data_IF_577926288127
#
_entry.id   IF_577926288127
#
_cell.length_a   1.000
_cell.length_b   1.000
_cell.length_c   1.000
_cell.angle_alpha   90.00
_cell.angle_beta   90.00
_cell.angle_gamma   90.00
#
_symmetry.space_group_name_H-M   'P 1'
#
loop_
_entity.id
_entity.type
_entity.pdbx_description
1 polymer ?
#
# COMPACT_ATOMS: atom_id res chain seq x y z
N UNK A 1 -5.04 -4.84 -32.47
CA UNK A 1 -3.75 -3.76 -31.92
C UNK A 1 -3.66 -4.10 -30.32
N UNK A 2 -2.78 -4.84 -30.20
CA UNK A 2 -2.52 -5.15 -28.60
C UNK A 2 -2.55 -4.31 -27.88
N UNK A 3 -3.69 -4.33 -26.67
CA UNK A 3 -3.33 -3.59 -25.54
C UNK A 3 -2.32 -4.06 -25.18
N UNK A 4 -0.99 -2.90 -24.55
CA UNK A 4 -0.03 -2.58 -23.60
C UNK A 4 -0.16 -2.81 -22.31
N UNK A 5 0.13 -3.99 -21.59
CA UNK A 5 -0.07 -4.50 -20.50
C UNK A 5 0.57 -3.63 -19.22
N UNK A 6 0.06 -3.45 -18.66
CA UNK A 6 0.61 -3.07 -17.08
C UNK A 6 1.85 -4.42 -16.46
N UNK A 7 2.94 -3.89 -16.45
CA UNK A 7 3.97 -4.73 -16.10
C UNK A 7 4.53 -4.56 -14.60
N UNK A 8 4.45 -6.10 -14.14
CA UNK A 8 4.87 -6.58 -12.26
C UNK A 8 5.79 -6.78 -12.36
N UNK A 9 7.07 -6.84 -11.95
CA UNK A 9 8.19 -7.28 -11.40
C UNK A 9 7.64 -8.52 -10.24
N UNK A 10 8.24 -9.68 -10.21
CA UNK A 10 7.96 -10.56 -9.29
C UNK A 10 9.29 -11.42 -9.16
N UNK A 11 9.62 -11.11 -7.98
CA UNK A 11 11.18 -11.69 -7.64
C UNK A 11 11.09 -12.96 -6.31
N UNK A 12 11.73 -13.67 -6.34
CA UNK A 12 11.71 -14.84 -5.26
C UNK A 12 13.45 -15.27 -5.30
N UNK A 13 14.12 -14.57 -4.35
CA UNK A 13 15.60 -14.54 -4.20
C UNK A 13 16.08 -15.27 -3.32
N UNK A 14 16.96 -14.83 -2.67
CA UNK A 14 18.14 -15.05 -1.52
C UNK A 14 17.53 -14.39 -0.04
N UNK A 15 17.21 -13.16 0.16
CA UNK A 15 16.66 -12.31 1.10
C UNK A 15 15.51 -11.35 0.38
N UNK A 16 15.36 -10.05 1.20
CA UNK A 16 13.99 -9.52 1.83
C UNK A 16 15.23 -7.77 0.55
N UNK A 17 16.27 -7.71 1.40
CA UNK A 17 16.51 -6.43 0.27
C UNK A 17 16.91 -6.96 -1.18
N UNK A 18 17.13 -8.03 -1.57
CA UNK A 18 17.35 -8.51 -2.81
C UNK A 18 16.03 -9.07 -3.71
N UNK A 19 14.95 -9.33 -2.69
CA UNK A 19 13.76 -9.64 -3.18
C UNK A 19 13.22 -8.32 -4.06
N UNK A 20 13.23 -7.14 -2.96
CA UNK A 20 13.10 -5.30 -3.64
C UNK A 20 13.41 -5.23 -4.60
N UNK A 21 14.79 -5.29 -4.34
CA UNK A 21 15.59 -4.83 -5.78
C UNK A 21 15.45 -5.40 -7.04
N UNK A 22 15.60 -6.63 -7.22
CA UNK A 22 15.24 -7.35 -8.03
C UNK A 22 13.99 -7.37 -8.81
N UNK A 23 12.83 -7.32 -7.68
CA UNK A 23 11.37 -6.76 -8.15
C UNK A 23 11.37 -5.35 -9.00
N UNK A 24 11.83 -4.62 -8.53
CA UNK A 24 12.33 -2.91 -8.97
C UNK A 24 13.23 -3.32 -10.46
N UNK A 25 14.02 -3.74 -10.38
CA UNK A 25 15.02 -4.26 -12.05
C UNK A 25 14.56 -4.65 -12.84
N UNK A 26 13.61 -5.68 -12.53
CA UNK A 26 12.29 -6.34 -13.79
C UNK A 26 11.14 -5.64 -14.34
N UNK A 27 11.09 -3.96 -13.58
CA UNK A 27 10.30 -3.06 -14.52
C UNK A 27 11.20 -1.74 -14.32
N UNK A 28 12.13 -1.76 -14.58
CA UNK A 28 12.66 -0.46 -14.59
C UNK A 28 12.46 0.49 -15.19
N UNK A 29 12.38 0.05 -16.36
CA UNK A 29 11.76 0.99 -17.92
C UNK A 29 10.68 1.81 -17.42
N UNK A 30 9.53 1.10 -16.52
CA UNK A 30 8.34 1.63 -16.40
C UNK A 30 8.63 2.34 -15.01
N UNK A 31 9.60 2.62 -14.05
CA UNK A 31 9.68 2.74 -13.40
C UNK A 31 10.20 4.06 -13.47
N UNK A 32 11.66 4.26 -14.03
CA UNK A 32 12.44 5.45 -14.06
C UNK A 32 11.69 7.23 -14.46
N UNK A 33 10.62 6.35 -15.48
CA UNK A 33 10.05 7.67 -16.09
C UNK A 33 8.80 8.56 -14.90
N UNK A 34 8.98 7.82 -13.54
CA UNK A 34 7.89 8.20 -12.64
C UNK A 34 8.64 8.53 -11.37
N UNK A 35 10.45 8.30 -11.58
CA UNK A 35 11.51 8.84 -10.26
C UNK A 35 11.61 10.71 -11.09
N UNK A 36 11.84 11.05 -9.81
CA UNK A 36 12.73 12.92 -9.85
C UNK A 36 13.78 12.85 -8.64
N UNK A 37 14.04 14.05 -8.63
CA UNK A 37 15.17 14.28 -7.71
C UNK A 37 14.62 14.47 -6.24
N UNK A 38 13.65 14.38 -5.89
CA UNK A 38 12.84 14.35 -4.46
C UNK A 38 12.13 12.99 -4.56
N UNK A 39 12.06 11.97 -3.44
CA UNK A 39 11.16 11.01 -3.43
C UNK A 39 10.92 10.62 -2.40
N UNK A 40 9.77 10.34 -2.17
CA UNK A 40 9.06 9.91 -0.44
C UNK A 40 9.00 8.43 -0.68
N UNK A 41 9.32 7.73 0.21
CA UNK A 41 9.15 6.08 0.67
C UNK A 41 8.15 6.17 2.00
N UNK A 42 7.29 5.56 1.49
CA UNK A 42 6.04 5.22 2.51
C UNK A 42 6.22 4.01 3.07
N UNK A 43 6.81 3.46 4.18
CA UNK A 43 6.89 2.26 4.81
C UNK A 43 5.28 2.18 5.21
N UNK A 44 4.81 0.78 5.59
CA UNK A 44 3.60 0.27 6.21
C UNK A 44 4.11 0.12 7.83
N UNK A 45 3.95 1.36 8.84
CA UNK A 45 3.97 1.39 10.15
C UNK A 45 2.63 0.37 10.70
N UNK A 46 1.99 -0.09 11.63
CA UNK A 46 0.66 -0.84 12.24
C UNK A 46 1.18 -0.03 13.65
N UNK A 47 2.29 -0.46 14.13
CA UNK A 47 2.64 -0.64 15.50
C UNK A 47 4.24 -0.60 15.80
N UNK A 48 4.47 0.60 16.43
CA UNK A 48 6.12 0.39 17.07
C UNK A 48 6.51 -0.71 17.39
N UNK A 49 6.11 -2.11 17.84
CA UNK A 49 6.48 -3.01 18.73
C UNK A 49 6.46 -4.03 17.62
N UNK A 50 5.12 -3.99 16.67
CA UNK A 50 5.18 -5.47 15.57
C UNK A 50 5.50 -5.31 14.56
N UNK A 51 6.59 -6.07 14.59
CA UNK A 51 7.62 -6.01 13.41
C UNK A 51 6.80 -6.56 12.17
N UNK A 52 5.87 -7.66 12.48
CA UNK A 52 5.07 -8.50 11.21
C UNK A 52 4.13 -7.80 10.55
N UNK A 53 3.76 -6.71 11.09
CA UNK A 53 2.69 -6.09 10.95
C UNK A 53 3.54 -3.94 10.49
N UNK A 54 4.61 -4.77 10.13
CA UNK A 54 5.23 -3.28 9.80
C UNK A 54 6.53 -3.31 9.00
N UNK A 55 6.72 -2.82 7.89
CA UNK A 55 7.68 -2.62 7.21
C UNK A 55 9.26 -2.89 7.60
N UNK A 56 10.00 -3.86 7.11
CA UNK A 56 11.16 -4.21 7.38
C UNK A 56 12.16 -3.12 6.74
N UNK A 57 12.83 -2.43 7.54
CA UNK A 57 13.98 -1.61 7.49
C UNK A 57 14.89 -2.27 6.11
N UNK A 58 15.24 -3.50 5.90
CA UNK A 58 15.97 -4.19 4.57
C UNK A 58 15.13 -4.27 3.87
N UNK A 59 13.41 -4.10 3.39
CA UNK A 59 12.76 -3.78 1.92
C UNK A 59 13.04 -2.19 1.68
N UNK A 60 13.84 -1.46 2.60
CA UNK A 60 13.70 -0.13 2.41
C UNK A 60 15.19 0.09 1.93
N UNK A 61 16.09 -0.56 2.13
CA UNK A 61 17.55 -0.86 1.81
C UNK A 61 17.39 -1.20 0.24
N UNK A 62 16.78 -2.27 -0.01
CA UNK A 62 15.99 -2.70 -1.12
C UNK A 62 15.85 -2.03 -2.18
N UNK A 63 15.12 -0.72 -2.00
CA UNK A 63 14.30 0.26 -2.50
C UNK A 63 15.31 1.11 -3.18
N UNK A 64 16.06 2.03 -2.27
CA UNK A 64 17.36 2.78 -2.23
C UNK A 64 18.12 2.22 -2.81
N UNK A 65 18.67 1.03 -2.50
CA UNK A 65 19.52 0.56 -3.68
C UNK A 65 19.39 0.67 -5.19
N UNK A 66 18.32 0.04 -5.68
CA UNK A 66 17.65 0.56 -6.80
C UNK A 66 17.41 1.70 -6.94
N UNK A 67 17.03 2.95 -6.46
CA UNK A 67 17.55 4.03 -6.94
C UNK A 67 18.66 4.70 -6.84
N UNK A 68 19.21 4.52 -6.41
CA UNK A 68 21.31 4.90 -6.40
C UNK A 68 21.26 4.16 -8.01
N UNK A 69 20.98 3.18 -8.37
CA UNK A 69 21.42 2.64 -9.68
C UNK A 69 21.50 3.11 -11.24
N UNK A 70 19.80 3.78 -11.03
CA UNK A 70 19.18 4.68 -12.25
C UNK A 70 20.21 5.99 -12.19
N UNK A 71 20.15 6.10 -13.93
CA UNK A 71 20.94 7.09 -14.31
C UNK A 71 21.13 8.60 -14.06
N UNK A 72 19.91 9.17 -13.17
CA UNK A 72 19.91 10.19 -12.66
C UNK A 72 18.91 10.04 -11.48
N UNK A 73 19.96 9.46 -10.44
CA UNK A 73 19.57 9.27 -8.83
C UNK A 73 18.92 10.21 -8.27
N UNK A 74 17.65 10.28 -7.40
CA UNK A 74 16.81 11.35 -6.39
C UNK A 74 18.43 11.90 -5.77
N UNK A 75 17.81 13.37 -5.63
CA UNK A 75 19.12 14.06 -4.77
C UNK A 75 18.72 14.19 -3.22
N UNK A 76 17.77 13.55 -2.79
CA UNK A 76 16.70 13.42 -1.29
C UNK A 76 16.24 12.38 -1.50
N UNK A 77 15.89 11.92 -0.05
CA UNK A 77 14.83 10.76 -0.14
C UNK A 77 14.51 10.88 1.30
N UNK A 78 12.52 10.97 1.23
CA UNK A 78 12.27 11.16 2.32
C UNK A 78 11.25 9.83 2.71
N UNK A 79 11.13 9.69 4.12
CA UNK A 79 10.83 8.10 4.38
C UNK A 79 9.54 8.92 5.48
N UNK A 80 8.78 8.76 5.26
CA UNK A 80 7.58 9.80 6.10
C UNK A 80 6.45 8.54 6.22
N UNK A 81 6.13 8.01 7.81
CA UNK A 81 5.43 7.44 8.06
C UNK A 81 4.62 7.75 9.58
N UNK A 82 3.86 7.24 10.34
CA UNK A 82 3.31 7.35 11.54
C UNK A 82 2.62 6.42 11.91
N UNK A 83 3.33 5.35 12.94
CA UNK A 83 2.39 4.36 13.41
C UNK A 83 1.73 4.90 14.74
N UNK A 84 0.93 3.72 15.20
CA UNK A 84 0.45 3.52 16.69
C UNK A 84 1.42 3.71 17.69
N UNK A 85 2.01 4.22 18.21
CA UNK A 85 3.33 4.82 19.54
C UNK A 85 2.86 5.52 20.08
N UNK A 86 3.86 5.24 21.00
CA UNK A 86 3.77 6.05 22.17
C UNK A 86 4.38 7.95 22.35
N UNK A 87 5.23 7.93 21.40
CA UNK A 87 6.07 8.46 21.07
C UNK A 87 6.26 9.31 19.85
N UNK A 88 6.52 9.82 19.15
CA UNK A 88 6.79 10.75 17.70
C UNK A 88 7.87 10.16 17.15
N UNK A 89 7.99 9.13 15.96
CA UNK A 89 8.98 8.19 15.95
C UNK A 89 9.75 7.08 16.11
N UNK A 90 9.03 6.54 17.46
CA UNK A 90 8.88 5.27 18.23
C UNK A 90 9.13 4.39 17.52
N UNK A 91 8.39 3.94 16.37
CA UNK A 91 8.93 3.24 14.86
C UNK A 91 10.18 3.02 14.35
N UNK A 92 10.81 4.52 14.06
CA UNK A 92 12.21 4.33 13.41
C UNK A 92 12.45 4.25 14.33
N UNK A 93 12.66 4.46 15.20
CA UNK A 93 14.21 4.02 16.43
C UNK A 93 14.23 2.07 16.81
N UNK A 94 12.81 2.11 16.76
CA UNK A 94 12.50 0.29 16.96
C UNK A 94 12.97 -0.39 15.58
N UNK A 95 12.88 -0.30 14.61
CA UNK A 95 13.11 -0.86 13.34
C UNK A 95 13.94 -1.02 12.95
N UNK A 96 14.99 0.42 13.26
CA UNK A 96 16.50 0.71 12.67
C UNK A 96 16.72 1.68 11.66
N UNK A 97 15.31 2.28 11.54
CA UNK A 97 15.58 3.03 10.35
C UNK A 97 16.30 4.27 10.75
N UNK A 98 16.54 4.48 11.83
CA UNK A 98 17.91 5.50 12.13
C UNK A 98 18.96 5.72 11.12
N UNK A 99 19.77 4.14 11.19
CA UNK A 99 21.25 3.78 10.76
C UNK A 99 20.65 4.15 9.38
N UNK A 100 19.77 4.62 8.38
CA UNK A 100 19.59 4.60 7.18
C UNK A 100 19.93 6.20 6.91
N UNK A 101 19.83 7.18 7.51
CA UNK A 101 20.24 8.55 7.57
C UNK A 101 22.20 8.70 7.59
N UNK A 102 22.91 7.56 8.07
CA UNK A 102 24.01 7.43 7.91
C UNK A 102 24.84 6.63 6.66
N UNK A 103 23.76 5.40 5.72
CA UNK A 103 24.41 3.93 5.32
C UNK A 103 24.88 4.36 4.29
N UNK A 104 23.97 5.88 3.62
CA UNK A 104 23.92 6.28 2.52
C UNK A 104 24.49 7.42 1.80
N UNK A 105 24.84 7.68 0.92
CA UNK A 105 25.46 9.23 0.56
C UNK A 105 24.62 10.18 0.05
N UNK A 106 23.11 9.81 -0.24
CA UNK A 106 21.69 10.81 -0.63
C UNK A 106 21.68 11.23 0.69
N UNK A 107 20.87 12.04 0.94
CA UNK A 107 20.07 12.41 2.14
C UNK A 107 19.24 11.72 2.25
N UNK A 108 18.86 11.13 3.16
CA UNK A 108 17.45 11.13 3.94
C UNK A 108 16.96 11.83 5.30
N UNK A 109 16.01 11.77 4.72
CA UNK A 109 14.84 12.53 5.78
C UNK A 109 13.81 11.33 6.51
N UNK A 110 13.95 11.05 7.83
CA UNK A 110 12.71 10.49 8.12
C UNK A 110 11.97 11.64 9.05
N UNK A 111 10.54 11.26 8.70
CA UNK A 111 9.43 11.74 8.53
C UNK A 111 8.26 11.89 9.55
N UNK A 112 8.12 12.35 10.42
CA UNK A 112 6.97 11.46 11.10
C UNK A 112 5.40 12.11 10.89
N UNK A 113 4.63 11.33 10.16
CA UNK A 113 3.57 12.22 9.29
C UNK A 113 2.52 12.57 10.85
N UNK A 114 2.88 12.33 12.30
CA UNK A 114 1.85 13.14 13.20
C UNK A 114 2.26 14.19 13.05
N UNK A 115 3.52 14.37 13.17
CA UNK A 115 3.95 15.80 13.24
C UNK A 115 3.48 17.18 12.14
N UNK A 116 3.07 16.83 10.72
CA UNK A 116 2.50 17.01 9.55
C UNK A 116 1.43 18.24 10.09
N UNK A 117 1.75 19.41 9.68
CA UNK A 117 1.08 20.75 10.00
C UNK A 117 -0.13 21.40 9.06
N UNK A 118 0.36 21.12 7.66
CA UNK A 118 -0.02 21.71 6.77
C UNK A 118 -1.30 20.38 5.80
N UNK A 119 -2.49 20.91 5.78
CA UNK A 119 -3.55 19.74 5.11
C UNK A 119 -4.51 20.71 4.11
N UNK A 120 -4.31 19.48 3.27
CA UNK A 120 -5.64 19.55 2.12
C UNK A 120 -6.62 18.72 2.80
N UNK A 121 -7.92 19.31 2.28
CA UNK A 121 -9.07 18.57 2.50
C UNK A 121 -9.79 18.10 1.68
N UNK A 122 -10.83 16.98 1.80
CA UNK A 122 -11.29 16.27 0.66
C UNK A 122 -12.65 15.40 1.43
N UNK A 123 -13.52 15.17 0.56
CA UNK A 123 -14.46 14.27 1.50
C UNK A 123 -14.85 13.41 0.93
N UNK A 124 -15.43 11.94 1.87
CA UNK A 124 -15.46 10.59 1.92
C UNK A 124 -16.50 10.01 2.43
N UNK A 125 -17.40 9.30 2.09
CA UNK A 125 -18.52 8.80 2.25
C UNK A 125 -19.26 8.01 3.74
N UNK A 126 -19.76 8.52 4.33
CA UNK A 126 -19.90 7.73 5.76
C UNK A 126 -21.12 6.32 5.43
N UNK A 127 -21.60 5.58 5.96
CA UNK A 127 -22.22 4.76 6.17
C UNK A 127 -23.75 5.12 6.04
N UNK A 128 -24.22 6.32 6.55
CA UNK A 128 -25.00 7.13 6.65
C UNK A 128 -25.61 7.64 4.95
N UNK A 129 -24.19 7.63 4.34
CA UNK A 129 -24.28 8.66 2.97
C UNK A 129 -24.07 9.62 3.27
N UNK A 130 -23.92 10.19 4.15
CA UNK A 130 -23.44 12.14 4.18
C UNK A 130 -21.69 11.63 4.21
N UNK A 131 -21.53 13.10 3.46
CA UNK A 131 -19.91 13.41 3.19
C UNK A 131 -19.23 13.68 4.44
N UNK A 132 -18.42 13.82 4.38
CA UNK A 132 -17.70 14.31 5.91
C UNK A 132 -16.05 14.56 5.35
N UNK A 133 -15.29 15.57 5.55
CA UNK A 133 -14.24 16.28 5.79
C UNK A 133 -12.90 15.02 6.25
N UNK A 134 -12.05 14.67 5.44
CA UNK A 134 -10.87 13.97 5.85
C UNK A 134 -9.73 14.81 5.41
N UNK A 135 -8.39 14.70 6.33
CA UNK A 135 -7.28 15.71 6.04
C UNK A 135 -6.61 14.86 5.55
N UNK A 136 -5.43 15.20 4.23
CA UNK A 136 -4.49 14.50 3.88
C UNK A 136 -3.45 15.79 3.76
N UNK A 137 -2.34 15.07 3.87
CA UNK A 137 -0.88 15.74 4.28
C UNK A 137 -0.31 16.31 3.31
N UNK A 138 -0.12 17.71 3.35
CA UNK A 138 0.72 18.17 2.02
C UNK A 138 1.95 17.71 1.66
N UNK A 139 2.77 17.00 3.18
CA UNK A 139 4.03 16.92 2.81
C UNK A 139 3.49 15.42 1.97
N UNK A 140 2.77 14.91 1.52
CA UNK A 140 2.57 13.55 0.77
C UNK A 140 2.14 14.04 -0.92
N UNK A 141 1.39 14.99 -0.72
CA UNK A 141 0.40 15.82 -1.98
C UNK A 141 1.42 16.24 -3.25
N UNK A 142 2.22 17.16 -2.18
CA UNK A 142 3.22 18.31 -2.97
C UNK A 142 4.63 17.33 -3.12
N UNK A 143 4.54 16.02 -2.69
CA UNK A 143 5.79 15.31 -3.43
C UNK A 143 5.83 14.92 -4.95
N UNK A 144 7.01 15.36 -5.76
CA UNK A 144 6.14 15.20 -7.18
C UNK A 144 6.73 13.31 -7.43
N UNK A 145 7.53 12.53 -6.48
CA UNK A 145 7.20 11.11 -6.71
C UNK A 145 6.78 10.47 -5.12
N UNK A 146 5.84 9.37 -5.03
CA UNK A 146 5.70 8.92 -3.79
C UNK A 146 5.75 6.81 -4.22
N UNK A 147 6.86 6.42 -3.22
CA UNK A 147 6.81 5.01 -3.73
C UNK A 147 5.93 4.59 -2.28
N UNK A 148 4.94 3.72 -2.33
CA UNK A 148 4.62 2.77 -1.20
C UNK A 148 5.40 1.02 -1.00
N UNK A 149 5.70 1.59 0.20
CA UNK A 149 6.59 -0.39 0.40
C UNK A 149 5.70 -0.64 1.69
N UNK A 150 5.15 -1.84 1.35
CA UNK A 150 4.27 -1.98 2.23
C UNK A 150 4.41 -3.76 2.72
N UNK A 151 3.70 -4.33 3.44
CA UNK A 151 3.68 -5.76 3.55
C UNK A 151 2.75 -6.48 3.13
N UNK A 152 2.94 -7.55 2.73
CA UNK A 152 2.49 -8.68 2.45
C UNK A 152 1.09 -8.83 3.37
N UNK A 153 -0.13 -9.04 3.49
CA UNK A 153 -1.04 -9.09 4.96
C UNK A 153 -2.25 -9.19 4.35
N UNK A 154 -3.36 -10.17 5.27
CA UNK A 154 -4.67 -10.39 5.84
C UNK A 154 -4.81 -9.17 6.62
N UNK A 155 -6.47 -8.60 6.83
CA UNK A 155 -6.99 -7.56 7.25
C UNK A 155 -8.49 -7.83 7.53
N UNK A 156 -9.25 -7.49 8.91
CA UNK A 156 -9.71 -7.43 9.21
C UNK A 156 -11.23 -6.83 8.48
N UNK A 157 -11.06 -5.71 7.40
CA UNK A 157 -11.48 -5.48 6.25
C UNK A 157 -11.18 -5.04 4.76
N UNK A 158 -11.46 -5.46 3.69
CA UNK A 158 -10.97 -5.58 2.30
C UNK A 158 -10.02 -6.45 2.19
N UNK A 159 -10.17 -7.76 2.93
CA UNK A 159 -9.48 -9.17 2.50
C UNK A 159 -7.84 -8.84 3.04
N UNK A 160 -7.14 -8.37 1.86
CA UNK A 160 -5.84 -7.89 2.00
C UNK A 160 -5.68 -6.59 2.53
N UNK A 161 -4.91 -5.84 2.56
CA UNK A 161 -4.01 -4.57 2.17
C UNK A 161 -2.34 -4.78 2.15
N UNK A 162 -2.02 -3.55 0.96
CA UNK A 162 -0.93 -3.78 0.57
C UNK A 162 -1.05 -2.45 0.13
N UNK A 163 -0.02 -1.83 -0.89
CA UNK A 163 0.67 -1.25 -1.29
C UNK A 163 -0.25 0.37 -1.79
N UNK A 164 -1.43 0.23 -1.94
CA UNK A 164 -2.77 1.38 -2.05
C UNK A 164 -3.43 1.53 -1.05
N UNK A 165 -3.89 0.56 0.07
CA UNK A 165 -4.20 0.94 1.57
C UNK A 165 -3.34 1.55 2.59
N UNK A 166 -1.90 1.22 2.40
CA UNK A 166 -0.77 1.59 3.05
C UNK A 166 -0.75 2.88 3.43
N UNK A 167 -0.47 3.45 1.62
CA UNK A 167 -0.48 4.81 1.47
C UNK A 167 -1.55 5.29 1.82
N UNK A 168 -2.62 5.33 1.16
CA UNK A 168 -4.06 6.23 1.74
C UNK A 168 -4.32 6.14 3.25
N UNK A 169 -4.16 4.61 3.86
CA UNK A 169 -4.78 4.75 4.99
C UNK A 169 -3.43 5.18 6.55
N UNK A 170 -2.24 5.04 5.90
CA UNK A 170 -1.59 5.81 6.79
C UNK A 170 -0.92 7.27 6.63
N UNK A 171 -1.13 7.93 5.49
CA UNK A 171 -1.18 9.20 5.41
C UNK A 171 -2.13 9.86 5.92
N UNK A 172 -3.36 9.64 5.74
CA UNK A 172 -4.49 10.15 6.51
C UNK A 172 -4.17 10.66 7.59
N UNK A 173 -4.51 11.67 8.31
CA UNK A 173 -4.53 12.48 9.39
C UNK A 173 -5.28 11.20 10.23
N UNK A 174 -4.65 11.15 11.65
CA UNK A 174 -4.58 9.79 12.55
C UNK A 174 -6.26 10.03 12.55
N UNK A 175 -7.27 10.97 12.85
CA UNK A 175 -8.17 11.13 13.87
C UNK A 175 -9.27 11.13 12.47
N UNK A 176 -8.87 10.81 11.63
CA UNK A 176 -9.47 11.07 10.31
C UNK A 176 -9.85 9.51 9.77
N UNK A 177 -8.81 8.61 9.94
CA UNK A 177 -8.72 7.30 9.58
C UNK A 177 -9.91 6.21 9.99
N UNK A 178 -10.65 6.54 10.65
CA UNK A 178 -11.68 5.95 11.49
C UNK A 178 -12.91 5.81 10.24
N UNK A 179 -13.07 7.46 10.16
CA UNK A 179 -13.73 7.71 8.89
C UNK A 179 -14.02 7.11 7.75
N UNK A 180 -12.83 6.57 7.27
CA UNK A 180 -12.62 6.09 5.83
C UNK A 180 -13.57 4.47 6.10
N UNK A 181 -13.44 3.96 7.39
CA UNK A 181 -14.44 2.95 7.36
C UNK A 181 -15.91 3.14 7.43
N UNK A 182 -16.48 4.31 7.22
CA UNK A 182 -17.86 4.72 7.16
C UNK A 182 -18.60 5.08 8.07
N UNK A 183 -17.38 5.25 9.65
CA UNK A 183 -18.12 5.71 10.60
C UNK A 183 -17.39 6.83 11.60
N UNK A 184 -18.06 7.06 12.39
CA UNK A 184 -17.41 7.95 13.46
C UNK A 184 -16.40 7.64 14.55
N UNK A 185 -16.46 6.39 15.15
CA UNK A 185 -15.96 5.47 15.67
C UNK A 185 -15.81 3.93 15.56
N UNK A 186 -14.82 3.54 16.21
CA UNK A 186 -14.75 2.25 16.05
C UNK A 186 -15.90 1.14 16.26
N UNK A 187 -16.12 1.59 17.78
CA UNK A 187 -17.10 0.46 18.21
C UNK A 187 -18.46 0.42 17.38
N UNK A 188 -18.93 1.67 16.07
CA UNK A 188 -20.09 1.78 15.94
C UNK A 188 -19.78 1.07 14.21
N UNK A 189 -18.88 0.41 13.91
CA UNK A 189 -18.58 -0.57 12.81
C UNK A 189 -19.60 -1.60 12.92
N UNK A 190 -19.63 -1.65 11.53
CA UNK A 190 -20.92 -2.83 11.59
C UNK A 190 -20.47 -3.82 9.76
N UNK A 191 -20.44 -4.88 10.27
CA UNK A 191 -20.66 -5.52 8.95
C UNK A 191 -21.69 -6.31 8.57
N UNK A 192 -21.71 -6.12 7.07
CA UNK A 192 -20.98 -5.85 6.05
C UNK A 192 -20.65 -4.44 5.80
N UNK A 193 -21.86 -3.87 6.09
CA UNK A 193 -21.72 -2.38 5.66
C UNK A 193 -20.30 -1.68 5.73
N UNK A 194 -19.33 -1.74 6.78
CA UNK A 194 -18.32 -1.18 6.52
C UNK A 194 -17.54 -1.95 4.81
N UNK A 195 -17.21 -2.89 4.56
CA UNK A 195 -16.88 -3.56 3.77
C UNK A 195 -17.51 -2.57 2.38
N UNK A 196 -18.55 -2.25 2.33
CA UNK A 196 -19.65 -1.56 1.20
C UNK A 196 -19.01 -0.31 1.18
N UNK A 197 -18.28 0.26 2.56
CA UNK A 197 -18.05 1.30 2.43
C UNK A 197 -16.59 2.20 1.99
N UNK A 198 -15.93 1.47 2.10
CA UNK A 198 -14.26 1.39 2.83
C UNK A 198 -13.37 1.16 1.19
N UNK A 199 -14.33 0.48 0.77
CA UNK A 199 -13.71 0.14 -0.57
C UNK A 199 -14.22 1.51 -1.55
N UNK A 200 -15.20 2.09 -1.24
CA UNK A 200 -15.86 3.20 -2.36
C UNK A 200 -14.70 4.21 -1.67
N UNK A 201 -14.32 4.81 -0.76
CA UNK A 201 -13.61 5.51 0.25
C UNK A 201 -11.60 5.80 -0.33
N UNK A 202 -11.48 3.94 -0.26
CA UNK A 202 -10.56 4.19 -0.81
C UNK A 202 -10.04 4.74 -2.29
N UNK A 203 -11.07 4.04 -3.29
CA UNK A 203 -11.13 4.33 -4.65
C UNK A 203 -10.93 6.29 -4.86
N UNK A 204 -12.08 6.72 -4.30
CA UNK A 204 -12.39 8.43 -4.09
C UNK A 204 -10.91 8.89 -3.51
N UNK A 205 -10.20 8.14 -2.70
CA UNK A 205 -8.94 8.88 -2.23
C UNK A 205 -7.96 8.42 -3.31
N UNK A 206 -7.86 7.72 -3.59
CA UNK A 206 -6.75 7.11 -5.07
C UNK A 206 -6.75 8.15 -5.71
N UNK A 207 -7.35 8.93 -5.95
CA UNK A 207 -7.56 10.27 -7.13
C UNK A 207 -6.06 11.27 -6.50
N UNK A 208 -5.96 11.47 -5.39
CA UNK A 208 -5.15 12.00 -4.77
C UNK A 208 -3.88 11.85 -3.77
N UNK A 209 -3.94 10.55 -3.48
CA UNK A 209 -2.96 9.41 -2.46
C UNK A 209 -2.64 8.39 -3.05
N UNK A 210 -2.50 7.95 -4.44
CA UNK A 210 -2.46 7.20 -5.58
C UNK A 210 -0.89 7.09 -4.94
N UNK A 211 0.19 6.32 -4.82
CA UNK A 211 1.67 5.89 -4.97
C UNK A 211 1.65 5.79 -6.56
N UNK A 212 2.73 6.55 -7.02
CA UNK A 212 3.47 6.39 -8.39
C UNK A 212 3.58 5.42 -8.87
N UNK A 213 4.24 4.30 -7.41
CA UNK A 213 5.07 3.14 -7.49
C UNK A 213 4.42 2.47 -6.10
N UNK A 214 4.10 1.03 -6.52
CA UNK A 214 3.89 0.35 -5.77
C UNK A 214 5.32 -1.09 -5.61
N UNK A 215 5.33 -0.96 -4.03
CA UNK A 215 6.23 -2.45 -3.90
C UNK A 215 5.50 -3.11 -2.68
N UNK A 216 5.56 -4.13 -2.55
CA UNK A 216 5.34 -4.86 -1.69
C UNK A 216 6.42 -5.98 -1.05
N UNK A 217 6.72 -5.90 0.14
CA UNK A 217 7.37 -6.80 0.71
C UNK A 217 6.53 -7.82 1.18
N UNK A 218 6.73 -9.26 0.46
CA UNK A 218 6.18 -10.27 0.80
C UNK A 218 7.21 -11.55 1.44
N UNK A 219 8.05 -11.21 2.12
CA UNK A 219 9.50 -12.03 2.63
C UNK A 219 8.84 -12.69 3.75
N UNK A 220 7.89 -11.68 4.26
CA UNK A 220 7.54 -12.53 5.91
C UNK A 220 6.21 -12.21 5.85
N UNK A 221 5.17 -12.66 5.01
CA UNK A 221 3.50 -12.11 5.04
C UNK A 221 3.04 -12.08 6.59
N UNK A 222 1.74 -11.00 6.42
CA UNK A 222 1.10 -11.49 8.03
C UNK A 222 -0.72 -12.24 7.73
N UNK A 223 -0.96 -13.17 7.79
CA UNK A 223 -2.39 -13.99 7.40
C UNK A 223 -2.73 -14.36 9.13
N UNK A 224 -4.02 -14.61 8.31
CA UNK A 224 -5.46 -14.36 9.74
C UNK A 224 -5.58 -13.21 10.37
N UNK A 225 -5.82 -12.85 11.08
CA UNK A 225 -6.94 -11.59 12.34
C UNK A 225 -5.25 -10.80 12.47
N UNK A 226 -5.33 -10.02 11.10
CA UNK A 226 -4.65 -8.88 10.62
C UNK A 226 -5.40 -8.02 10.99
N UNK A 227 -5.46 -6.30 10.77
CA UNK A 227 -3.86 -6.04 11.29
C UNK A 227 -2.70 -6.00 11.98
N UNK A 228 -3.46 -6.61 13.55
CA UNK A 228 -2.78 -6.95 14.59
C UNK A 228 -2.49 -7.74 15.14
N UNK A 229 -2.36 -9.20 14.10
CA UNK A 229 -2.06 -10.26 14.06
C UNK A 229 -0.75 -11.05 14.59
N UNK A 230 -0.24 -12.01 14.82
CA UNK A 230 1.08 -12.60 14.89
C UNK A 230 1.75 -13.43 13.75
N UNK A 231 0.39 -14.36 13.21
CA UNK A 231 0.60 -15.80 12.66
C UNK A 231 1.31 -15.00 11.18
N UNK A 232 2.59 -15.31 10.92
CA UNK A 232 3.58 -15.11 10.34
C UNK A 232 3.64 -16.13 9.16
N UNK A 233 3.71 -16.25 7.54
CA UNK A 233 3.49 -17.08 6.72
C UNK A 233 4.84 -16.33 5.51
N UNK A 234 6.12 -16.98 5.54
CA UNK A 234 6.77 -16.89 4.40
C UNK A 234 6.82 -17.19 3.16
N UNK A 235 6.49 -16.22 2.80
CA UNK A 235 6.42 -16.12 0.94
C UNK A 235 7.41 -16.25 0.25
N UNK A 236 7.93 -15.13 0.38
CA UNK A 236 9.67 -15.04 0.45
C UNK A 236 9.63 -14.47 -1.43
N UNK A 237 8.77 -13.14 -1.31
CA UNK A 237 8.38 -12.49 -3.01
C UNK A 237 8.78 -11.25 -2.66
N UNK A 238 9.24 -10.38 -3.54
CA UNK A 238 9.30 -8.96 -3.82
C UNK A 238 8.49 -8.52 -5.11
N UNK A 239 7.62 -8.08 -4.97
CA UNK A 239 6.44 -7.00 -5.74
C UNK A 239 7.10 -5.96 -6.22
N UNK A 240 7.28 -5.55 -7.47
CA UNK A 240 7.17 -3.87 -7.70
C UNK A 240 6.47 -3.59 -9.00
N UNK A 241 5.57 -2.45 -9.11
CA UNK A 241 5.14 -1.67 -10.46
C UNK A 241 4.88 -0.24 -10.46
N UNK A 242 5.11 0.40 -11.92
CA UNK A 242 4.55 1.57 -11.76
C UNK A 242 3.12 2.13 -11.76
N UNK A 243 2.24 0.87 -11.53
CA UNK A 243 0.89 1.12 -11.10
C UNK A 243 0.93 -0.10 -10.12
N UNK A 244 0.38 0.91 -8.70
CA UNK A 244 0.11 0.27 -7.74
C UNK A 244 -0.74 -0.86 -7.66
N UNK A 245 -1.82 -0.49 -8.53
CA UNK A 245 -3.43 -1.60 -8.73
C UNK A 245 -2.62 -2.68 -9.20
N UNK A 246 -1.90 -2.76 -10.06
CA UNK A 246 -1.24 -4.59 -10.58
C UNK A 246 -0.11 -4.97 -10.05
N UNK A 247 0.63 -4.06 -8.85
CA UNK A 247 1.11 -4.44 -7.84
C UNK A 247 0.62 -5.57 -7.07
N UNK A 248 -0.75 -4.93 -6.12
CA UNK A 248 -1.26 -5.23 -5.43
C UNK A 248 -2.34 -6.46 -5.92
N UNK A 249 -2.78 -6.43 -7.10
CA UNK A 249 -3.33 -7.58 -7.88
C UNK A 249 -2.64 -9.12 -7.67
N UNK A 250 -1.60 -8.74 -8.26
CA UNK A 250 -0.69 -9.91 -8.14
C UNK A 250 -0.24 -10.08 -6.85
N UNK A 251 -0.07 -9.41 -6.20
CA UNK A 251 0.36 -9.90 -4.54
C UNK A 251 -0.57 -10.88 -3.98
N UNK A 252 -2.17 -10.41 -4.17
CA UNK A 252 -3.28 -10.91 -3.99
C UNK A 252 -3.78 -11.86 -4.08
N UNK A 253 -3.07 -12.27 -5.63
CA UNK A 253 -2.95 -13.50 -6.03
C UNK A 253 -2.04 -14.86 -5.61
N UNK A 254 -0.97 -14.06 -5.54
CA UNK A 254 0.31 -15.03 -5.17
C UNK A 254 -0.57 -15.31 -3.28
N UNK A 255 -1.43 -14.53 -2.53
CA UNK A 255 -1.96 -14.67 -1.15
C UNK A 255 -3.24 -15.49 -1.52
N UNK A 256 -3.15 -16.53 -2.73
CA UNK A 256 -3.89 -17.15 -2.77
C UNK A 256 -5.64 -16.88 -2.96
N UNK A 257 -5.78 -15.60 -2.93
CA UNK A 257 -6.94 -14.97 -3.37
C UNK A 257 -7.03 -14.27 -4.50
N UNK A 258 -8.75 -14.17 -4.87
CA UNK A 258 -8.74 -13.96 -6.38
C UNK A 258 -9.26 -12.67 -6.43
N UNK A 259 -8.38 -11.49 -7.25
CA UNK A 259 -8.89 -9.55 -7.35
C UNK A 259 -9.37 -9.63 -7.93
N UNK A 260 -10.68 -10.15 -8.36
CA UNK A 260 -12.00 -10.10 -9.28
C UNK A 260 -13.25 -9.96 -8.17
N UNK A 261 -12.63 -10.73 -6.64
CA UNK A 261 -13.43 -11.42 -5.65
C UNK A 261 -13.69 -10.09 -4.56
N UNK A 262 -12.35 -8.66 -4.68
CA UNK A 262 -12.14 -7.94 -3.68
C UNK A 262 -12.98 -6.36 -4.35
N UNK A 263 -13.86 -5.74 -3.43
CA UNK A 263 -14.64 -4.49 -3.78
C UNK A 263 -13.09 -3.41 -4.60
N UNK A 264 -12.50 -2.71 -3.93
CA UNK A 264 -11.38 -2.77 -4.58
C UNK A 264 -10.75 -2.34 -5.59
N UNK A 265 -9.78 -3.43 -6.27
CA UNK A 265 -9.76 -3.87 -7.27
C UNK A 265 -11.14 -3.97 -8.65
N UNK A 266 -12.12 -4.30 -8.35
CA UNK A 266 -13.36 -4.25 -9.08
C UNK A 266 -13.56 -2.79 -8.85
N UNK A 267 -13.71 -1.81 -8.21
CA UNK A 267 -14.17 -0.46 -8.26
C UNK A 267 -13.32 0.70 -9.01
N UNK A 268 -11.73 -0.07 -9.00
CA UNK A 268 -10.57 0.38 -9.70
C UNK A 268 -11.04 0.14 -11.03
N UNK A 269 -11.14 -0.63 -11.50
CA UNK A 269 -11.32 -1.65 -12.70
C UNK A 269 -12.45 -0.56 -13.37
N UNK A 270 -13.62 -0.53 -12.61
CA UNK A 270 -15.14 0.08 -13.15
C UNK A 270 -14.46 1.80 -13.49
N UNK A 271 -13.24 2.34 -12.60
CA UNK A 271 -13.50 3.44 -12.71
C UNK A 271 -11.69 3.35 -13.49
N UNK A 272 -11.61 2.84 -14.03
CA UNK A 272 -10.28 3.20 -14.89
C UNK A 272 -8.96 3.97 -14.21
N UNK A 273 -9.14 3.88 -13.01
CA UNK A 273 -7.85 4.28 -12.25
C UNK A 273 -6.23 3.30 -12.40
N UNK A 274 -6.23 2.19 -12.78
CA UNK A 274 -5.47 1.09 -12.56
C UNK A 274 -5.95 -0.47 -12.91
N UNK A 275 -4.89 -1.19 -13.34
CA UNK A 275 -5.29 -2.44 -13.88
C UNK A 275 -4.90 -3.33 -12.79
N UNK A 276 -6.09 -3.92 -12.94
CA UNK A 276 -6.06 -5.24 -11.87
C UNK A 276 -6.31 -6.56 -11.92
N UNK A 277 -6.83 -6.49 -13.39
CA UNK A 277 -7.73 -7.50 -14.34
C UNK A 277 -5.68 -8.32 -14.49
N UNK A 278 -5.56 -9.44 -14.16
CA UNK A 278 -4.79 -10.03 -14.13
C UNK A 278 -3.81 -10.63 -15.75
N UNK A 279 -5.00 -10.77 -16.64
CA UNK A 279 -5.10 -10.95 -17.85
C UNK A 279 -4.21 -9.39 -18.88
N UNK A 280 -4.98 -8.42 -18.13
CA UNK A 280 -4.11 -7.74 -18.71
C UNK A 280 -2.27 -7.23 -18.04
N UNK A 281 -2.28 -8.06 -17.15
CA UNK A 281 -1.23 -7.53 -16.24
C UNK A 281 0.30 -8.74 -16.89
N UNK A 282 1.47 -8.58 -17.22
CA UNK A 282 1.98 -9.07 -17.48
C UNK A 282 3.19 -9.18 -16.04
N UNK A 283 3.34 -10.09 -15.90
CA UNK A 283 4.33 -10.49 -14.75
C UNK A 283 5.86 -10.96 -15.32
N UNK A 284 7.06 -10.28 -14.80
CA UNK A 284 8.01 -10.57 -15.05
C UNK A 284 9.12 -10.97 -13.79
N UNK A 285 10.09 -12.18 -14.36
CA UNK A 285 10.68 -12.78 -13.35
C UNK A 285 10.23 -13.84 -13.10
N UNK A 286 9.57 -14.39 -11.51
CA UNK A 286 9.16 -15.77 -10.95
C UNK A 286 7.56 -15.62 -11.49
N UNK A 287 7.02 -16.41 -12.05
CA UNK A 287 5.33 -16.97 -12.51
C UNK A 287 4.92 -17.22 -11.03
N UNK A 288 3.56 -16.35 -11.03
CA UNK A 288 2.73 -16.32 -9.57
C UNK A 288 2.32 -17.86 -9.44
N UNK A 289 2.12 -18.65 -10.31
CA UNK A 289 1.57 -19.87 -9.52
C UNK A 289 2.98 -20.83 -8.82
N UNK A 290 4.17 -20.24 -9.40
CA UNK A 290 5.64 -21.49 -8.68
C UNK A 290 5.62 -20.45 -6.83
N UNK A 291 5.31 -19.12 -7.08
CA UNK A 291 5.29 -18.70 -5.42
C UNK A 291 3.83 -19.09 -4.93
N UNK A 292 2.54 -18.96 -5.37
CA UNK A 292 1.59 -18.86 -4.70
C UNK A 292 1.11 -19.92 -3.87
N UNK A 293 1.11 -19.06 -2.40
CA UNK A 293 0.67 -19.78 -1.53
C UNK A 293 -0.57 -19.33 -0.64
N UNK A 294 -1.89 -20.44 -0.31
CA UNK A 294 -3.11 -19.57 0.26
C UNK A 294 -2.81 -19.04 1.74
N UNK A 295 -2.81 -17.86 1.86
CA UNK A 295 -2.60 -17.20 2.90
C UNK A 295 -4.34 -17.47 3.73
N UNK A 296 -4.37 -17.93 5.57
CA UNK A 296 -5.28 -17.79 6.14
C UNK A 296 -6.00 -16.81 5.92
N UNK A 297 -7.55 -16.43 5.72
CA UNK A 297 -8.09 -15.31 5.44
C UNK A 297 -8.31 -14.66 6.97
N UNK A 298 -9.00 -13.46 7.28
CA UNK A 298 -9.59 -13.09 8.58
C UNK A 298 -10.79 -14.03 8.54
N UNK A 299 -10.99 -14.23 10.32
CA UNK A 299 -12.27 -14.84 10.69
C UNK A 299 -13.37 -14.51 9.93
N UNK A 300 -13.72 -13.43 9.51
CA UNK A 300 -14.89 -12.68 9.11
C UNK A 300 -14.59 -12.16 7.65
N UNK A 301 -14.21 -12.73 6.57
CA UNK A 301 -13.66 -12.69 5.02
C UNK A 301 -14.89 -12.88 4.36
N UNK A 302 -15.97 -13.35 4.61
CA UNK A 302 -16.92 -13.62 3.92
C UNK A 302 -18.18 -12.38 4.29
N UNK A 303 -17.72 -11.57 5.17
CA UNK A 303 -18.63 -10.55 5.40
C UNK A 303 -18.04 -9.28 4.26
N UNK A 304 -16.46 -9.46 3.95
CA UNK A 304 -15.52 -8.40 3.45
C UNK A 304 -15.70 -8.49 1.96
N UNK A 305 -16.30 -9.64 1.62
CA UNK A 305 -16.83 -10.35 -0.04
C UNK A 305 -17.75 -9.56 -0.03
N UNK A 306 -19.09 -9.15 0.62
CA UNK A 306 -19.98 -8.81 0.49
C UNK A 306 -20.10 -7.13 0.28
N UNK A 307 -19.02 -6.68 -0.25
CA UNK A 307 -18.53 -5.63 -0.37
C UNK A 307 -19.64 -4.27 -1.94
N UNK A 308 -20.48 -5.24 -2.47
CA UNK A 308 -20.92 -4.21 -3.19
C UNK A 308 -22.51 -3.22 -2.71
N UNK A 309 -21.69 -1.91 -3.48
CA UNK A 309 -22.73 -1.36 -2.79
C UNK A 309 -23.27 -0.83 -3.82
N UNK A 310 -25.11 -0.99 -3.85
CA UNK A 310 -25.93 -0.57 -4.98
C UNK A 310 -25.79 0.65 -5.75
N UNK A 311 -25.43 1.44 -4.88
CA UNK A 311 -25.31 2.54 -5.64
C UNK A 311 -23.93 3.21 -5.46
N UNK A 312 -22.78 2.66 -5.45
CA UNK A 312 -21.95 2.67 -5.64
C UNK A 312 -21.20 3.75 -6.63
N UNK A 313 -21.74 3.78 -8.07
CA UNK A 313 -21.76 4.64 -9.06
C UNK A 313 -21.91 6.15 -8.57
N UNK A 314 -23.00 6.45 -8.23
CA UNK A 314 -23.12 7.80 -7.52
C UNK A 314 -22.18 8.26 -6.32
N UNK A 315 -21.42 7.01 -5.59
CA UNK A 315 -20.63 7.77 -5.07
C UNK A 315 -19.29 8.01 -5.55
N UNK A 316 -18.79 7.28 -6.38
CA UNK A 316 -17.60 6.91 -7.38
C UNK A 316 -17.50 8.23 -8.35
N UNK A 317 -18.23 8.72 -8.57
CA UNK A 317 -18.58 10.22 -9.66
C UNK A 317 -17.75 11.09 -9.12
N UNK A 318 -16.69 11.29 -9.44
CA UNK A 318 -15.92 12.59 -8.55
C UNK A 318 -16.88 13.84 -9.48
N UNK A 319 -17.21 14.38 -8.24
CA UNK A 319 -17.91 15.70 -8.50
C UNK A 319 -16.66 16.77 -7.81
#
# INVERSE_FOLDING_TARGET
MSIEKAKVGLAQTSNRRQNILHALELVREEIIPKLTSQVMLKPNFLSSKNQLASTHVDAIRGTIDFLLTIPTPPTEIIIAEGANEEYSGEAFDNFGYRDLINEYDVPIQLYDTHQETEWETTNIILADKSRVPVRMPKIVLDCPCTISVAVAKTHDVDVVTLALKNMIMGTLHKDDRVKMHGYSSHSERELPREAQILNINLIRLSQYLKPDIGIIDGTTGLQGNGPGGTDSVDLNIGVASADVFSADAVTTKAMGFNPADIGLFHYASEMGVGVSDLNQIEVLGTPIEDVALSFRPHEKVEFQFQWQEKNAREYLEFV
#
